data_IF_296084348743
#
_entry.id   IF_296084348743
#
_cell.length_a   1.000
_cell.length_b   1.000
_cell.length_c   1.000
_cell.angle_alpha   90.00
_cell.angle_beta   90.00
_cell.angle_gamma   90.00
#
_symmetry.space_group_name_H-M   'P 1'
#
loop_
_entity.id
_entity.type
_entity.pdbx_description
1 polymer ?
#
# COMPACT_ATOMS: atom_id res chain seq x y z
N UNK A 1 28.97 -14.76 42.54
CA UNK A 1 27.74 -15.67 43.05
C UNK A 1 26.59 -15.35 41.81
N UNK A 2 25.96 -16.70 41.20
CA UNK A 2 25.73 -16.35 40.14
C UNK A 2 24.02 -16.69 40.47
N UNK A 3 22.72 -15.73 40.31
CA UNK A 3 21.70 -16.45 40.60
C UNK A 3 21.05 -17.25 39.75
N UNK A 4 19.95 -17.93 40.08
CA UNK A 4 19.76 -18.86 38.26
C UNK A 4 18.07 -18.42 38.48
N UNK A 5 17.86 -17.92 37.12
CA UNK A 5 16.82 -17.94 37.08
C UNK A 5 16.61 -19.47 35.73
N UNK A 6 15.22 -19.90 35.59
CA UNK A 6 14.94 -21.49 35.50
C UNK A 6 13.78 -20.74 34.52
N UNK A 7 13.58 -21.48 33.24
CA UNK A 7 12.62 -21.52 32.68
C UNK A 7 12.71 -22.66 31.39
N UNK A 8 11.75 -23.69 31.56
CA UNK A 8 11.88 -24.50 30.54
C UNK A 8 11.66 -24.41 28.73
N UNK A 9 12.64 -25.77 28.56
CA UNK A 9 12.25 -25.62 26.67
C UNK A 9 10.96 -26.57 26.52
N UNK A 10 10.23 -25.99 25.79
CA UNK A 10 9.33 -26.93 25.49
C UNK A 10 9.51 -27.46 23.89
N UNK A 11 9.67 -28.81 24.05
CA UNK A 11 9.91 -29.66 22.68
C UNK A 11 8.94 -29.93 22.14
N UNK A 12 8.78 -29.39 20.58
CA UNK A 12 8.19 -29.98 19.51
C UNK A 12 8.23 -31.31 19.18
N UNK A 13 7.55 -32.03 19.56
CA UNK A 13 7.42 -33.80 18.93
C UNK A 13 5.83 -33.53 18.47
N UNK A 14 5.83 -34.04 17.07
CA UNK A 14 4.51 -34.47 16.45
C UNK A 14 3.85 -34.57 15.12
N UNK A 15 4.84 -34.84 14.54
CA UNK A 15 4.54 -35.55 13.01
C UNK A 15 3.27 -36.70 12.70
N UNK A 16 1.93 -36.26 12.22
CA UNK A 16 1.37 -36.90 11.49
C UNK A 16 -0.18 -36.49 10.65
N UNK A 17 -0.72 -36.63 10.00
CA UNK A 17 0.01 -37.40 8.08
C UNK A 17 -1.27 -37.17 8.21
N UNK A 18 -1.47 -36.62 6.54
CA UNK A 18 -2.26 -36.30 5.43
C UNK A 18 -3.69 -36.60 5.56
N UNK A 19 -4.31 -35.49 4.83
CA UNK A 19 -5.81 -35.82 3.72
C UNK A 19 -6.41 -34.25 3.20
N UNK A 20 -6.44 -35.05 1.74
CA UNK A 20 -6.57 -34.49 0.61
C UNK A 20 -6.81 -33.06 0.06
N UNK A 21 -5.67 -33.40 -1.08
CA UNK A 21 -5.48 -32.70 -2.41
C UNK A 21 -6.62 -31.53 -2.33
N UNK A 22 -6.64 -30.11 -2.18
CA UNK A 22 -7.55 -29.61 -2.74
C UNK A 22 -6.10 -28.18 -3.36
N UNK A 23 -6.90 -27.75 -4.41
CA UNK A 23 -5.92 -26.76 -5.27
C UNK A 23 -4.79 -25.81 -3.87
N UNK A 24 -3.51 -26.06 -3.89
CA UNK A 24 -3.11 -24.50 -3.79
C UNK A 24 -2.88 -23.77 -5.28
N UNK A 25 -4.11 -23.14 -5.05
CA UNK A 25 -4.10 -21.73 -6.42
C UNK A 25 -2.87 -20.91 -5.36
N UNK A 26 -2.09 -20.82 -6.36
CA UNK A 26 -0.50 -19.83 -6.04
C UNK A 26 -1.07 -18.53 -6.00
N UNK A 27 -1.27 -18.03 -4.99
CA UNK A 27 -1.82 -16.67 -5.31
C UNK A 27 -0.56 -16.07 -5.41
N UNK A 28 -0.65 -15.33 -6.49
CA UNK A 28 0.47 -14.11 -7.12
C UNK A 28 1.11 -13.49 -5.74
N UNK A 29 2.33 -13.73 -4.88
CA UNK A 29 2.35 -12.69 -3.88
C UNK A 29 2.32 -11.46 -4.34
N UNK A 30 1.21 -11.06 -4.03
CA UNK A 30 1.00 -9.08 -4.33
C UNK A 30 1.89 -8.40 -3.92
N UNK A 31 3.03 -8.11 -4.59
CA UNK A 31 4.20 -7.36 -4.02
C UNK A 31 3.80 -6.47 -3.08
N UNK A 32 3.76 -6.44 -1.94
CA UNK A 32 3.49 -5.42 -0.66
C UNK A 32 3.72 -4.38 -0.92
N UNK A 33 2.65 -3.24 -1.42
CA UNK A 33 2.40 -2.05 -1.74
C UNK A 33 1.96 -1.68 -0.61
N UNK A 34 2.27 -1.78 0.51
CA UNK A 34 1.98 -1.55 1.66
C UNK A 34 2.52 0.02 1.70
N UNK A 35 2.17 0.72 1.01
CA UNK A 35 2.43 2.78 1.42
C UNK A 35 2.10 2.68 3.24
N UNK A 36 3.28 2.39 3.95
CA UNK A 36 2.46 2.93 5.04
C UNK A 36 2.28 4.22 5.42
N UNK A 37 1.58 4.33 6.86
CA UNK A 37 0.68 5.50 7.18
C UNK A 37 1.73 6.81 7.07
N UNK A 38 2.85 6.80 7.72
CA UNK A 38 3.75 7.70 7.91
C UNK A 38 4.51 7.84 6.59
N UNK A 39 4.54 7.13 5.69
CA UNK A 39 5.22 7.16 3.97
C UNK A 39 4.19 8.27 3.32
N UNK A 40 2.67 7.76 3.48
CA UNK A 40 1.46 8.27 2.91
C UNK A 40 1.48 9.76 3.25
N UNK A 41 2.06 9.97 4.52
CA UNK A 41 1.75 11.46 5.06
C UNK A 41 2.73 12.61 4.92
N UNK A 42 3.41 11.69 4.45
CA UNK A 42 4.95 12.41 4.21
C UNK A 42 4.81 12.88 2.71
N UNK A 43 4.01 12.21 1.67
CA UNK A 43 3.48 12.62 0.67
C UNK A 43 2.96 13.91 0.41
N UNK A 44 2.12 14.20 1.64
CA UNK A 44 1.20 15.36 1.62
C UNK A 44 1.74 16.74 1.57
N UNK A 45 1.17 17.55 0.76
CA UNK A 45 1.91 18.65 -0.21
C UNK A 45 2.93 18.43 -1.30
N UNK A 46 3.15 17.27 -1.67
CA UNK A 46 4.59 17.27 -2.27
C UNK A 46 3.76 17.12 -3.75
N UNK A 47 4.42 17.33 -5.16
CA UNK A 47 4.43 16.75 -6.30
C UNK A 47 4.35 15.48 -6.73
N UNK A 48 3.74 14.52 -7.66
CA UNK A 48 4.37 13.26 -7.46
C UNK A 48 3.67 12.92 -9.39
N UNK A 49 4.60 11.80 -9.52
CA UNK A 49 3.98 11.43 -10.84
C UNK A 49 3.91 9.98 -10.16
N UNK A 50 2.57 9.55 -11.09
CA UNK A 50 1.53 8.26 -10.26
C UNK A 50 1.35 7.48 -11.50
N UNK A 51 1.52 6.13 -11.59
CA UNK A 51 0.62 5.31 -12.47
C UNK A 51 -0.04 4.87 -12.12
N UNK A 52 -1.26 4.57 -12.90
CA UNK A 52 -2.37 3.96 -12.39
C UNK A 52 -2.78 2.86 -13.21
N UNK A 53 -3.22 1.55 -12.92
CA UNK A 53 -3.75 0.70 -13.20
C UNK A 53 -4.67 0.46 -12.87
N UNK A 54 -5.61 -0.45 -14.06
CA UNK A 54 -6.98 -1.23 -13.46
C UNK A 54 -7.08 -2.46 -14.39
N UNK A 55 -7.48 -3.50 -14.06
CA UNK A 55 -7.56 -4.72 -14.40
C UNK A 55 -8.43 -4.58 -15.94
N UNK A 56 -9.55 -4.12 -16.00
CA UNK A 56 -10.08 -3.91 -17.12
C UNK A 56 -9.53 -2.90 -18.02
N UNK A 57 -8.04 -2.02 -17.99
CA UNK A 57 -7.67 -1.42 -18.89
C UNK A 57 -6.07 -1.78 -19.15
N UNK A 58 -5.98 -2.20 -20.20
CA UNK A 58 -4.50 -3.04 -20.50
C UNK A 58 -3.77 -1.46 -20.61
N UNK A 59 -3.89 -0.28 -20.52
CA UNK A 59 -2.83 0.61 -20.89
C UNK A 59 -2.75 1.89 -19.29
N UNK A 60 -1.33 1.64 -18.92
CA UNK A 60 -1.42 2.54 -17.80
C UNK A 60 -1.56 3.86 -17.88
N UNK A 61 -2.58 4.73 -16.69
CA UNK A 61 -2.29 6.12 -17.13
C UNK A 61 -1.48 6.50 -15.99
N UNK A 62 -0.66 7.59 -17.15
CA UNK A 62 0.42 8.42 -16.24
C UNK A 62 -0.05 9.49 -16.00
N UNK A 63 0.03 10.08 -14.02
CA UNK A 63 -0.83 11.66 -14.06
C UNK A 63 0.46 12.43 -13.42
N UNK A 64 0.19 13.41 -13.61
CA UNK A 64 1.12 14.59 -12.30
C UNK A 64 -0.07 15.29 -11.02
N UNK A 65 0.61 14.73 -10.16
CA UNK A 65 -0.48 15.39 -9.36
C UNK A 65 0.21 16.05 -7.86
N UNK A 66 -0.87 16.70 -7.07
CA UNK A 66 -0.25 17.45 -6.30
C UNK A 66 -1.22 16.99 -4.46
N UNK A 67 -0.25 15.72 -3.54
CA UNK A 67 -1.24 15.20 -2.74
C UNK A 67 -1.69 16.39 -1.90
N UNK A 68 -2.89 16.91 -2.07
CA UNK A 68 -3.54 17.19 -0.60
C UNK A 68 -4.01 16.28 0.68
N UNK A 69 -3.94 15.06 0.75
CA UNK A 69 -4.69 14.32 1.83
C UNK A 69 -4.69 13.02 1.57
N UNK A 70 -4.49 12.21 2.43
CA UNK A 70 -5.24 10.61 2.57
C UNK A 70 -6.23 10.38 3.19
N UNK A 71 -6.89 9.69 3.00
CA UNK A 71 -8.31 8.88 3.43
C UNK A 71 -7.46 7.01 3.54
N UNK A 72 -7.58 7.02 4.96
CA UNK A 72 -7.00 5.55 5.56
C UNK A 72 -8.00 4.43 5.73
N UNK A 73 -7.73 3.52 5.76
CA UNK A 73 -9.23 2.64 5.94
C UNK A 73 -9.20 2.07 7.62
N UNK A 74 -10.09 2.20 7.83
CA UNK A 74 -10.95 2.18 9.41
C UNK A 74 -11.93 0.40 8.86
N UNK A 75 -11.09 -0.12 9.85
CA UNK A 75 -11.88 -1.55 10.38
C UNK A 75 -13.41 -1.44 10.16
N UNK A 76 -13.97 -2.14 9.12
CA UNK A 76 -15.57 -2.29 9.67
C UNK A 76 -16.51 -1.13 9.26
N UNK A 77 -16.13 0.14 8.64
CA UNK A 77 -16.06 1.10 8.05
C UNK A 77 -16.13 1.66 6.58
N UNK A 78 -14.87 2.09 6.07
CA UNK A 78 -14.20 1.94 4.96
C UNK A 78 -12.79 1.41 4.83
N UNK A 79 -12.80 0.66 4.27
CA UNK A 79 -11.87 -0.28 3.74
C UNK A 79 -10.99 0.18 2.08
N UNK A 80 -11.02 1.38 1.73
CA UNK A 80 -10.41 1.70 0.12
C UNK A 80 -9.72 2.81 0.52
N UNK A 81 -8.40 2.23 1.21
CA UNK A 81 -7.24 3.63 1.26
C UNK A 81 -7.18 4.73 -0.18
N UNK A 82 -7.04 5.52 -0.01
CA UNK A 82 -6.94 6.41 -1.15
C UNK A 82 -6.30 7.80 -0.54
N UNK A 83 -5.35 8.59 -1.72
CA UNK A 83 -4.39 9.96 -1.68
C UNK A 83 -5.87 11.04 -1.86
N UNK A 84 -6.30 12.66 -1.78
CA UNK A 84 -6.57 13.21 -2.24
C UNK A 84 -5.89 13.78 -2.70
N UNK A 85 -6.43 14.11 -4.14
CA UNK A 85 -5.26 14.51 -5.47
C UNK A 85 -6.05 15.77 -6.40
N UNK A 86 -4.90 16.52 -6.50
CA UNK A 86 -5.08 17.83 -7.30
C UNK A 86 -4.54 17.23 -8.53
N UNK A 87 -5.05 17.41 -9.58
CA UNK A 87 -4.06 17.22 -11.34
C UNK A 87 -3.61 18.68 -11.64
N UNK A 88 -2.19 18.51 -11.79
CA UNK A 88 -1.57 19.56 -12.67
C UNK A 88 -1.75 19.70 -14.21
N UNK A 89 -2.79 18.75 -14.97
CA UNK A 89 -3.57 18.54 -16.43
C UNK A 89 -4.18 19.62 -16.24
N UNK A 90 -5.31 19.89 -15.55
CA UNK A 90 -6.12 20.54 -15.37
C UNK A 90 -6.86 20.99 -14.11
N UNK A 91 -7.95 22.35 -14.42
CA UNK A 91 -8.23 22.93 -13.17
C UNK A 91 -8.99 22.49 -12.51
N UNK A 92 -9.06 22.26 -10.98
CA UNK A 92 -10.25 21.40 -10.36
C UNK A 92 -10.37 22.60 -9.10
N UNK A 93 -11.67 22.50 -8.71
CA UNK A 93 -12.33 23.45 -7.47
C UNK A 93 -12.11 22.16 -5.86
N UNK A 94 -12.06 20.84 -6.24
CA UNK A 94 -12.13 20.02 -5.43
C UNK A 94 -10.71 18.87 -5.84
N UNK A 95 -10.44 18.16 -4.67
CA UNK A 95 -9.92 16.92 -5.07
C UNK A 95 -10.05 15.74 -5.60
N UNK A 96 -9.64 15.13 -6.20
CA UNK A 96 -9.88 13.63 -6.89
C UNK A 96 -9.68 12.83 -6.03
N UNK A 97 -10.36 11.49 -5.62
CA UNK A 97 -10.03 10.18 -4.83
C UNK A 97 -8.77 9.90 -5.51
N UNK A 98 -7.66 8.64 -5.44
CA UNK A 98 -6.61 8.19 -6.09
C UNK A 98 -6.49 6.44 -5.44
N UNK A 99 -6.73 5.59 -5.62
CA UNK A 99 -7.17 4.53 -4.72
C UNK A 99 -6.02 3.80 -4.74
N UNK A 100 -5.23 3.64 -3.14
CA UNK A 100 -4.01 2.96 -2.86
C UNK A 100 -3.82 1.57 -4.14
N UNK A 101 -4.79 0.94 -4.42
CA UNK A 101 -5.10 -0.50 -5.19
C UNK A 101 -4.80 0.09 -6.49
N UNK A 102 -4.39 0.88 -7.08
CA UNK A 102 -4.65 1.62 -8.39
C UNK A 102 -2.95 2.11 -8.75
N UNK A 103 -2.63 2.51 -7.56
CA UNK A 103 -1.09 2.53 -7.94
C UNK A 103 -0.44 1.79 -7.97
N UNK A 104 0.19 1.55 -9.34
CA UNK A 104 1.37 1.06 -9.53
C UNK A 104 2.87 1.44 -8.82
N UNK A 105 3.18 3.09 -9.35
CA UNK A 105 4.03 3.56 -9.18
C UNK A 105 4.09 4.93 -8.93
N UNK A 106 4.96 5.22 -7.92
CA UNK A 106 4.93 6.74 -7.40
C UNK A 106 5.80 7.42 -7.15
N UNK A 107 6.49 8.71 -7.53
CA UNK A 107 7.52 9.15 -7.60
C UNK A 107 7.28 10.74 -7.38
N UNK A 108 8.05 10.82 -5.96
CA UNK A 108 8.12 12.23 -5.83
C UNK A 108 9.36 13.47 -6.36
N UNK A 109 8.55 14.14 -7.47
CA UNK A 109 9.06 14.98 -8.48
C UNK A 109 9.67 16.44 -7.73
N UNK A 110 10.64 16.93 -7.54
CA UNK A 110 11.92 17.59 -6.77
C UNK A 110 11.31 18.65 -7.58
N UNK A 111 10.86 19.83 -6.68
CA UNK A 111 10.57 21.22 -6.96
C UNK A 111 12.28 21.54 -8.08
N UNK A 112 11.92 21.86 -9.47
CA UNK A 112 13.33 22.22 -9.78
C UNK A 112 13.39 23.89 -9.04
N UNK A 113 14.24 23.91 -8.20
CA UNK A 113 14.85 25.18 -7.70
C UNK A 113 15.17 26.43 -8.36
N UNK A 114 14.21 27.33 -8.69
CA UNK A 114 14.50 28.30 -9.43
C UNK A 114 15.66 28.84 -9.04
#
# INVERSE_FOLDING_TARGET
>A
MATANSTETLVFSGWSTLSTRGRQCDQPEKISSSVSIENALSLIGKTVLVELVWPDDPEPLWCCVRIAGAVLALEGVYEHPHFMVFSLARPQTYPDEMFWSDIRTLRVLKDRAG
#
